data_IF_196731721348
#
_entry.id   IF_196731721348
#
_cell.length_a   1.000
_cell.length_b   1.000
_cell.length_c   1.000
_cell.angle_alpha   90.00
_cell.angle_beta   90.00
_cell.angle_gamma   90.00
#
_symmetry.space_group_name_H-M   'P 1'
#
loop_
_entity.id
_entity.type
_entity.pdbx_description
1 polymer ?
#
# COMPACT_ATOMS: atom_id res chain seq x y z
N UNK A 1 33.78 66.26 -36.82
CA UNK A 1 34.00 64.80 -36.87
C UNK A 1 34.19 64.01 -35.82
N UNK A 2 34.44 64.98 -34.24
CA UNK A 2 34.17 64.07 -32.92
C UNK A 2 33.61 62.92 -32.61
N UNK A 3 32.59 63.51 -32.89
CA UNK A 3 31.11 63.03 -32.32
C UNK A 3 30.45 61.83 -32.62
N UNK A 4 30.80 61.04 -33.67
CA UNK A 4 30.24 60.23 -34.75
C UNK A 4 30.99 58.76 -34.01
N UNK A 5 32.44 58.92 -33.63
CA UNK A 5 32.78 57.80 -32.44
C UNK A 5 32.51 57.56 -31.48
N UNK A 6 32.10 58.70 -30.84
CA UNK A 6 31.95 58.19 -29.56
C UNK A 6 30.37 57.74 -28.94
N UNK A 7 29.48 57.77 -30.53
CA UNK A 7 28.35 57.16 -30.19
C UNK A 7 28.55 55.70 -31.31
N UNK A 8 29.29 55.04 -31.87
CA UNK A 8 29.38 53.62 -31.95
C UNK A 8 30.15 52.98 -31.17
N UNK A 9 30.98 53.44 -29.26
CA UNK A 9 30.87 52.55 -28.58
C UNK A 9 30.24 52.47 -27.84
N UNK A 10 28.92 53.44 -27.67
CA UNK A 10 27.51 52.79 -26.94
C UNK A 10 27.05 51.78 -27.34
N UNK A 11 27.38 50.30 -27.48
CA UNK A 11 27.41 49.06 -27.70
C UNK A 11 26.62 49.01 -26.18
N UNK A 12 24.72 48.43 -26.12
CA UNK A 12 24.06 48.68 -24.97
C UNK A 12 24.72 47.40 -24.12
N UNK A 13 25.10 47.47 -23.21
CA UNK A 13 25.41 46.34 -21.97
C UNK A 13 24.75 46.24 -21.22
N UNK A 14 23.33 47.25 -21.19
CA UNK A 14 22.19 46.48 -21.04
C UNK A 14 21.30 45.61 -21.53
N UNK A 15 21.37 45.15 -23.34
CA UNK A 15 20.56 44.22 -23.87
C UNK A 15 21.56 42.70 -23.72
N UNK A 16 23.00 42.64 -23.43
CA UNK A 16 23.63 41.64 -22.98
C UNK A 16 23.15 41.21 -21.51
N UNK A 17 23.19 42.17 -20.54
CA UNK A 17 22.73 42.21 -19.15
C UNK A 17 20.78 41.25 -18.86
N UNK A 18 20.13 41.81 -19.67
CA UNK A 18 18.86 41.24 -19.74
C UNK A 18 18.77 40.54 -20.94
N UNK A 19 19.61 39.99 -21.45
CA UNK A 19 19.76 38.40 -22.27
C UNK A 19 19.90 37.72 -20.97
N UNK A 20 21.19 38.04 -20.27
CA UNK A 20 21.48 36.88 -19.28
C UNK A 20 20.67 36.94 -18.15
N UNK A 21 19.95 38.00 -17.55
CA UNK A 21 18.85 37.30 -16.89
C UNK A 21 17.63 36.74 -17.32
N UNK A 22 17.21 37.18 -18.78
CA UNK A 22 15.77 36.30 -19.09
C UNK A 22 16.62 34.78 -19.53
N UNK A 23 17.89 34.19 -20.04
CA UNK A 23 18.33 32.68 -20.09
C UNK A 23 18.47 32.68 -18.27
N UNK A 24 18.95 32.78 -17.46
CA UNK A 24 19.44 32.48 -15.79
C UNK A 24 18.04 32.20 -15.44
N UNK A 25 16.93 32.97 -15.54
CA UNK A 25 15.09 32.54 -15.35
C UNK A 25 14.38 32.06 -16.18
N UNK A 26 15.05 31.12 -17.46
CA UNK A 26 14.47 30.27 -18.06
C UNK A 26 15.40 28.75 -17.43
N UNK A 27 16.23 28.72 -17.32
CA UNK A 27 17.17 27.55 -16.49
C UNK A 27 16.53 27.36 -15.27
N UNK A 28 16.60 28.19 -14.10
CA UNK A 28 15.77 28.06 -13.14
C UNK A 28 14.31 27.42 -13.03
N UNK A 29 13.65 28.24 -13.93
CA UNK A 29 12.23 27.99 -13.99
C UNK A 29 12.61 26.21 -14.86
N UNK A 30 13.24 25.95 -15.64
CA UNK A 30 13.44 24.68 -16.31
C UNK A 30 13.84 23.65 -14.84
N UNK A 31 14.40 24.47 -13.89
CA UNK A 31 15.24 23.34 -12.79
C UNK A 31 14.00 22.95 -11.97
N UNK A 32 13.10 23.96 -11.79
CA UNK A 32 11.59 24.15 -10.79
C UNK A 32 10.75 22.86 -11.60
N UNK A 33 10.69 23.45 -12.92
CA UNK A 33 9.65 22.56 -13.66
C UNK A 33 10.05 20.73 -13.29
N UNK A 34 11.31 20.71 -13.54
CA UNK A 34 12.06 18.97 -13.50
C UNK A 34 11.90 18.66 -12.31
N UNK A 35 12.20 19.21 -11.51
CA UNK A 35 12.32 19.18 -10.21
C UNK A 35 10.50 18.26 -9.33
N UNK A 36 9.56 19.50 -9.77
CA UNK A 36 8.05 19.38 -9.55
C UNK A 36 7.98 17.94 -10.71
N UNK A 37 8.23 18.05 -11.77
CA UNK A 37 7.87 16.39 -12.56
C UNK A 37 8.61 15.28 -11.82
N UNK A 38 9.79 15.29 -11.19
CA UNK A 38 10.50 14.64 -10.39
C UNK A 38 9.61 14.19 -8.89
N UNK A 39 8.77 14.90 -8.75
CA UNK A 39 8.35 14.73 -6.93
C UNK A 39 6.83 13.92 -7.25
N UNK A 40 6.60 14.55 -8.44
CA UNK A 40 5.35 13.78 -8.85
C UNK A 40 5.67 11.83 -9.20
N UNK A 41 6.87 12.10 -9.75
CA UNK A 41 6.83 10.09 -10.80
C UNK A 41 7.70 9.95 -9.26
N UNK A 42 7.11 8.66 -8.51
CA UNK A 42 7.67 8.01 -7.46
C UNK A 42 8.59 6.85 -8.31
N UNK A 43 10.57 7.59 -9.03
CA UNK A 43 11.18 6.57 -9.87
C UNK A 43 12.31 6.24 -8.98
N UNK A 44 12.07 6.16 -7.69
CA UNK A 44 12.27 4.70 -6.91
C UNK A 44 11.72 3.75 -6.69
N UNK A 45 10.25 3.97 -6.63
CA UNK A 45 9.44 3.30 -6.02
C UNK A 45 9.11 2.47 -7.85
N UNK A 46 9.46 2.99 -8.69
CA UNK A 46 9.25 1.92 -10.06
C UNK A 46 10.47 1.02 -9.98
N UNK A 47 11.65 1.98 -9.91
CA UNK A 47 13.11 1.22 -10.10
C UNK A 47 12.66 -0.01 -9.04
N UNK A 48 12.42 -0.01 -8.09
CA UNK A 48 12.40 -1.24 -7.01
C UNK A 48 11.08 -2.37 -7.63
N UNK A 49 9.89 -1.94 -7.85
CA UNK A 49 8.71 -2.74 -8.40
C UNK A 49 9.59 -3.61 -9.76
N UNK A 50 10.27 -3.07 -10.50
CA UNK A 50 10.95 -3.52 -11.44
C UNK A 50 12.00 -4.86 -11.50
N UNK A 51 12.86 -4.19 -10.37
CA UNK A 51 14.01 -5.11 -10.04
C UNK A 51 13.29 -6.49 -9.32
N UNK A 52 12.25 -6.15 -8.62
CA UNK A 52 10.94 -7.17 -8.02
C UNK A 52 10.58 -8.60 -9.21
N UNK A 53 10.71 -7.73 -10.44
CA UNK A 53 9.74 -8.00 -10.94
C UNK A 53 8.10 -8.03 -11.25
N UNK A 54 7.91 -7.10 -10.77
CA UNK A 54 6.89 -6.44 -10.54
C UNK A 54 6.63 -5.16 -12.19
N UNK A 55 6.01 -5.83 -13.64
CA UNK A 55 5.73 -5.22 -13.89
C UNK A 55 4.85 -4.17 -14.20
N UNK A 56 5.36 -2.70 -13.50
CA UNK A 56 4.02 -1.77 -13.83
C UNK A 56 4.80 -0.61 -14.82
N UNK A 57 3.17 0.06 -15.38
CA UNK A 57 3.49 1.02 -16.44
C UNK A 57 3.58 2.22 -15.43
N UNK A 58 4.51 3.37 -16.10
CA UNK A 58 4.55 4.48 -15.10
C UNK A 58 3.52 5.36 -15.22
N UNK A 59 2.65 5.24 -16.25
CA UNK A 59 2.03 5.87 -16.49
C UNK A 59 0.18 5.60 -15.74
N UNK A 60 0.56 4.10 -15.17
CA UNK A 60 -0.13 3.44 -14.30
C UNK A 60 0.37 4.53 -12.87
N UNK A 61 1.28 4.43 -12.24
CA UNK A 61 1.50 5.63 -11.56
C UNK A 61 1.26 6.77 -10.99
N UNK A 62 1.40 7.54 -12.35
CA UNK A 62 0.83 8.52 -12.38
C UNK A 62 -0.89 8.86 -12.07
N UNK A 63 -1.42 7.74 -12.79
CA UNK A 63 -2.75 7.75 -12.94
C UNK A 63 -3.51 7.61 -11.13
N UNK A 64 -2.47 6.72 -10.50
CA UNK A 64 -2.86 6.36 -9.28
C UNK A 64 -2.51 7.90 -8.59
N UNK A 65 -1.91 8.50 -8.39
CA UNK A 65 -1.09 9.96 -8.03
C UNK A 65 -2.69 10.62 -8.56
N UNK A 66 -3.27 10.59 -9.59
CA UNK A 66 -4.65 11.86 -9.77
C UNK A 66 -5.92 11.40 -9.11
N UNK A 67 -5.78 10.04 -8.66
CA UNK A 67 -7.00 9.26 -8.36
C UNK A 67 -6.63 9.43 -6.10
N UNK A 68 -5.65 10.37 -5.98
CA UNK A 68 -5.38 10.46 -4.97
C UNK A 68 -4.79 9.19 -3.92
N UNK A 69 -4.12 8.49 -4.58
CA UNK A 69 -3.62 6.94 -4.27
C UNK A 69 -2.46 6.97 -3.85
N UNK A 70 -2.01 6.84 -2.56
CA UNK A 70 -0.51 6.58 -2.24
C UNK A 70 -0.01 5.30 -3.28
N UNK A 71 1.06 5.32 -4.45
CA UNK A 71 1.84 4.26 -5.10
C UNK A 71 1.90 3.62 -4.25
N UNK A 72 2.85 3.50 -3.18
CA UNK A 72 3.60 2.96 -2.37
C UNK A 72 3.05 1.63 -1.74
N UNK A 73 1.76 2.20 -1.49
CA UNK A 73 0.17 1.33 -0.28
C UNK A 73 -0.21 0.40 -1.60
N UNK A 74 0.56 0.47 -2.63
CA UNK A 74 -0.55 -0.68 -3.45
C UNK A 74 1.04 -1.39 -4.12
N UNK A 75 2.16 -0.30 -3.98
CA UNK A 75 3.13 -1.05 -4.86
C UNK A 75 3.89 -2.48 -4.19
N UNK A 76 4.66 -1.52 -3.50
CA UNK A 76 4.75 -2.34 -1.66
C UNK A 76 4.28 -3.89 -1.41
N UNK A 77 3.11 -3.73 -0.86
CA UNK A 77 2.74 -5.80 -1.09
C UNK A 77 2.61 -5.97 -1.90
N UNK A 78 2.56 -5.20 -2.97
CA UNK A 78 2.74 -5.94 -4.77
C UNK A 78 3.86 -6.60 -4.92
N UNK A 79 4.74 -5.99 -4.50
CA UNK A 79 6.18 -6.54 -4.56
C UNK A 79 6.57 -7.80 -3.32
N UNK A 80 5.95 -7.64 -2.42
CA UNK A 80 6.17 -8.60 -1.35
C UNK A 80 5.12 -10.13 -2.17
N UNK A 81 3.93 -9.70 -2.73
CA UNK A 81 3.17 -10.75 -3.14
C UNK A 81 3.61 -11.58 -4.43
N UNK A 82 4.53 -10.92 -5.30
CA UNK A 82 5.34 -11.44 -6.42
C UNK A 82 6.50 -12.16 -5.24
N UNK A 83 6.92 -11.86 -4.78
CA UNK A 83 8.09 -12.58 -3.68
C UNK A 83 7.90 -14.00 -3.08
N UNK A 84 6.51 -13.69 -3.02
CA UNK A 84 5.94 -15.12 -2.00
C UNK A 84 5.27 -16.41 -3.37
N UNK A 85 5.11 -15.28 -4.63
CA UNK A 85 4.96 -16.02 -5.80
C UNK A 85 3.40 -16.07 -6.05
N UNK A 86 2.95 -15.22 -5.70
CA UNK A 86 1.66 -15.03 -5.62
C UNK A 86 1.32 -14.28 -6.88
N UNK A 87 0.45 -14.57 -7.78
CA UNK A 87 0.16 -13.72 -8.94
C UNK A 87 -1.24 -12.78 -8.84
N UNK A 88 -1.00 -11.17 -8.33
CA UNK A 88 -2.01 -10.34 -7.97
C UNK A 88 -1.85 -9.73 -9.19
N UNK A 89 -2.85 -8.88 -9.55
CA UNK A 89 -3.31 -8.05 -10.47
C UNK A 89 -3.60 -6.29 -9.46
N UNK A 90 -2.30 -5.45 -10.63
CA UNK A 90 -2.22 -3.96 -9.55
C UNK A 90 -3.52 -3.47 -9.49
N UNK A 91 -4.56 -3.25 -10.50
CA UNK A 91 -5.52 -2.68 -10.64
C UNK A 91 -5.95 -3.18 -9.65
N UNK A 92 -6.78 -4.83 -9.17
CA UNK A 92 -7.55 -5.27 -8.32
C UNK A 92 -6.87 -4.95 -6.86
N UNK A 93 -5.77 -4.71 -6.07
CA UNK A 93 -5.80 -4.11 -5.04
C UNK A 93 -5.35 -2.47 -4.92
N UNK A 94 -5.39 -1.88 -6.20
CA UNK A 94 -5.90 -0.47 -5.91
C UNK A 94 -7.40 -0.41 -5.64
N UNK A 95 -8.15 -0.80 -6.29
CA UNK A 95 -9.90 -1.14 -6.59
C UNK A 95 -10.11 -1.30 -4.51
N UNK A 96 -9.61 -2.41 -4.40
CA UNK A 96 -9.46 -2.66 -2.76
C UNK A 96 -9.25 -1.30 -2.09
N UNK A 97 -8.15 -0.41 -1.94
CA UNK A 97 -7.67 0.38 -1.26
C UNK A 97 -8.80 1.41 -1.48
N UNK A 98 -9.21 2.17 -2.77
CA UNK A 98 -10.40 2.54 -2.51
C UNK A 98 -11.36 2.13 -2.11
N UNK A 99 -11.87 1.29 -2.34
CA UNK A 99 -12.85 0.67 -1.36
C UNK A 99 -12.64 0.78 0.59
N UNK A 100 -11.14 1.59 0.42
CA UNK A 100 -11.05 1.42 2.02
C UNK A 100 -10.40 0.66 2.84
N UNK A 101 -10.40 -0.41 2.22
CA UNK A 101 -9.75 -1.79 2.80
C UNK A 101 -8.25 -1.45 3.13
N UNK A 102 -7.25 -2.62 3.27
CA UNK A 102 -6.22 -2.39 3.75
C UNK A 102 -5.10 -3.20 2.95
N UNK A 103 -4.79 -2.85 1.82
CA UNK A 103 -3.73 -4.07 0.74
C UNK A 103 -2.72 -4.77 1.66
N UNK A 104 -2.02 -3.99 2.82
CA UNK A 104 -0.71 -4.66 3.37
C UNK A 104 -1.22 -5.89 3.75
N UNK A 105 -2.86 -5.69 4.84
CA UNK A 105 -2.98 -6.73 5.13
C UNK A 105 -3.66 -7.97 4.87
N UNK A 106 -4.22 -7.77 3.74
CA UNK A 106 -4.95 -9.10 2.91
C UNK A 106 -3.89 -9.69 1.91
N UNK A 107 -2.60 -8.90 1.65
CA UNK A 107 -1.61 -9.68 0.56
C UNK A 107 -1.01 -10.58 2.02
N UNK A 108 -1.00 -9.21 3.30
CA UNK A 108 0.20 -10.98 4.32
C UNK A 108 -0.44 -12.22 4.72
N UNK A 109 -1.86 -11.89 4.50
CA UNK A 109 -3.19 -13.16 5.08
C UNK A 109 -2.49 -13.92 3.70
N UNK A 110 -2.96 -13.30 2.45
CA UNK A 110 -2.56 -14.31 1.50
C UNK A 110 -1.35 -15.07 1.35
N UNK A 111 -0.68 -14.18 1.51
CA UNK A 111 1.07 -14.79 1.68
C UNK A 111 0.88 -16.18 2.95
N UNK A 112 0.45 -15.74 3.89
CA UNK A 112 0.25 -16.65 5.35
C UNK A 112 -0.49 -18.09 4.70
N UNK A 113 -1.79 -17.81 4.32
CA UNK A 113 -2.67 -18.73 3.73
C UNK A 113 -1.95 -19.60 2.74
N UNK A 114 -1.49 -19.45 1.84
CA UNK A 114 -0.40 -19.93 0.73
C UNK A 114 0.76 -21.18 1.62
N UNK A 115 1.54 -20.32 2.67
CA UNK A 115 2.16 -21.46 3.01
C UNK A 115 1.56 -21.65 3.79
N UNK A 116 0.56 -21.47 4.44
CA UNK A 116 -0.30 -22.85 5.29
C UNK A 116 -0.89 -24.08 4.27
N UNK A 117 -0.86 -23.94 3.69
CA UNK A 117 -1.62 -24.69 1.97
C UNK A 117 -2.93 -24.24 1.97
N UNK A 118 -3.59 -22.97 2.75
CA UNK A 118 -4.70 -23.06 2.69
C UNK A 118 -5.21 -22.08 1.38
N UNK A 119 -6.81 -22.67 0.50
CA UNK A 119 -6.91 -22.13 -0.47
C UNK A 119 -7.74 -20.44 0.14
N UNK A 120 -7.30 -19.67 -0.11
CA UNK A 120 -7.50 -18.55 0.28
C UNK A 120 -7.75 -17.28 -1.15
N UNK A 121 -8.95 -17.31 -1.69
CA UNK A 121 -9.56 -16.57 -2.70
C UNK A 121 -8.81 -15.08 -2.48
N UNK A 122 -8.85 -13.87 -2.99
CA UNK A 122 -8.46 -12.75 -3.32
C UNK A 122 -9.65 -11.90 -2.83
N UNK A 123 -11.21 -12.46 -3.40
CA UNK A 123 -11.91 -11.42 -3.36
C UNK A 123 -12.14 -11.82 -1.67
N UNK A 124 -12.02 -12.97 -1.62
CA UNK A 124 -12.54 -13.31 0.25
C UNK A 124 -12.33 -12.75 0.92
N UNK A 125 -10.78 -12.50 0.48
CA UNK A 125 -9.53 -11.77 1.51
C UNK A 125 -10.11 -10.30 1.88
N UNK A 126 -10.06 -9.70 0.28
CA UNK A 126 -10.93 -8.56 0.68
C UNK A 126 -11.90 -8.06 1.26
N UNK A 127 -13.42 -9.35 1.17
CA UNK A 127 -14.44 -9.15 1.96
C UNK A 127 -14.60 -9.26 3.06
N UNK A 128 -13.70 -9.84 3.79
CA UNK A 128 -13.32 -10.19 5.45
C UNK A 128 -12.62 -8.89 5.54
N UNK A 129 -11.54 -8.24 4.83
CA UNK A 129 -11.24 -7.11 5.61
C UNK A 129 -11.93 -5.53 5.18
N UNK A 130 -12.84 -5.40 4.19
CA UNK A 130 -13.93 -4.85 3.94
C UNK A 130 -15.29 -4.72 5.22
N UNK A 131 -15.02 -5.96 5.87
CA UNK A 131 -16.18 -6.12 6.84
C UNK A 131 -15.13 -6.17 8.35
N UNK A 132 -14.35 -5.26 7.75
CA UNK A 132 -13.38 -4.78 9.11
C UNK A 132 -13.18 -6.18 10.40
N UNK A 133 -12.92 -7.05 9.70
CA UNK A 133 -12.31 -8.22 10.58
C UNK A 133 -10.79 -8.40 9.65
N UNK A 134 -10.30 -8.83 10.84
CA UNK A 134 -8.41 -9.18 10.49
C UNK A 134 -8.44 -10.36 9.88
N UNK A 135 -7.87 -10.81 8.82
CA UNK A 135 -8.09 -11.52 7.63
C UNK A 135 -6.51 -12.60 7.84
N UNK A 136 -5.41 -11.62 8.76
CA UNK A 136 -4.24 -12.69 9.21
C UNK A 136 -4.55 -13.17 9.97
N UNK A 137 -5.58 -12.58 11.23
CA UNK A 137 -5.84 -13.04 12.41
C UNK A 137 -6.76 -14.83 12.25
N UNK A 138 -7.63 -14.17 11.47
CA UNK A 138 -8.04 -15.29 10.87
C UNK A 138 -7.77 -16.63 10.39
N UNK A 139 -6.96 -16.21 9.28
CA UNK A 139 -5.64 -17.53 8.85
C UNK A 139 -4.89 -17.98 10.01
N UNK A 140 -4.08 -17.84 10.66
CA UNK A 140 -3.17 -17.79 11.90
C UNK A 140 -4.73 -18.50 12.70
N UNK A 141 -5.85 -18.33 13.21
CA UNK A 141 -6.61 -19.26 14.12
C UNK A 141 -6.82 -20.46 13.08
N UNK A 142 -6.77 -20.40 12.01
CA UNK A 142 -7.32 -21.74 10.91
C UNK A 142 -6.17 -22.58 10.92
N UNK A 143 -4.70 -21.82 11.45
CA UNK A 143 -4.02 -23.21 11.23
C UNK A 143 -3.41 -23.54 12.68
N UNK A 144 -3.41 -22.53 13.82
CA UNK A 144 -3.44 -22.40 15.61
C UNK A 144 -4.97 -22.81 15.88
N UNK A 145 -5.17 -23.60 16.01
CA UNK A 145 -6.41 -23.50 17.10
C UNK A 145 -6.22 -23.00 18.33
N UNK A 146 -7.14 -21.76 19.03
CA UNK A 146 -6.75 -20.71 20.15
C UNK A 146 -7.51 -21.49 21.03
N UNK A 147 -6.97 -22.01 22.29
CA UNK A 147 -7.42 -22.73 23.82
C UNK A 147 -8.16 -21.13 24.32
N UNK A 148 -9.17 -21.49 24.64
CA UNK A 148 -9.94 -20.26 25.51
C UNK A 148 -10.55 -21.14 26.76
N UNK A 149 -10.21 -20.63 27.90
CA UNK A 149 -10.37 -21.06 29.41
C UNK A 149 -11.42 -20.81 29.92
N UNK A 150 -12.66 -20.61 29.87
CA UNK A 150 -13.66 -20.11 31.35
C UNK A 150 -13.55 -19.69 32.42
N UNK A 151 -13.59 -19.14 33.21
CA UNK A 151 -13.39 -18.50 34.75
C UNK A 151 -13.93 -19.68 35.18
N UNK A 152 -13.61 -20.02 37.10
CA UNK A 152 -14.33 -21.04 37.50
C UNK A 152 -15.23 -20.50 37.99
N UNK A 153 -16.36 -21.31 37.37
CA UNK A 153 -18.23 -21.17 38.23
C UNK A 153 -18.21 -22.18 38.93
N UNK A 154 -18.32 -21.81 39.79
CA UNK A 154 -19.05 -22.15 41.09
C UNK A 154 -20.68 -22.52 41.67
N UNK A 155 -21.24 -23.25 41.70
CA UNK A 155 -22.48 -23.88 42.07
C UNK A 155 -23.07 -24.65 43.14
N UNK A 156 -23.63 -24.29 44.13
CA UNK A 156 -23.88 -25.34 45.19
C UNK A 156 -25.02 -25.99 44.67
N UNK A 157 -24.69 -27.66 44.86
CA UNK A 157 -25.85 -28.79 44.27
C UNK A 157 -26.92 -28.53 45.59
N UNK A 158 -28.04 -29.31 45.47
CA UNK A 158 -29.32 -29.37 46.56
C UNK A 158 -28.64 -30.21 47.36
N UNK A 159 -27.59 -31.16 47.48
CA UNK A 159 -27.37 -31.39 48.83
C UNK A 159 -25.99 -30.69 49.74
N UNK A 160 -25.61 -29.74 49.09
CA UNK A 160 -25.25 -28.33 50.01
C UNK A 160 -23.51 -28.72 49.91
N UNK A 161 -23.55 -29.39 48.52
CA UNK A 161 -21.75 -29.76 47.68
C UNK A 161 -21.57 -28.83 46.59
N UNK A 162 -20.18 -27.79 47.11
CA UNK A 162 -20.03 -26.67 45.73
C UNK A 162 -19.77 -27.57 44.59
N UNK A 163 -19.95 -27.64 43.88
CA UNK A 163 -18.88 -27.80 42.45
C UNK A 163 -18.57 -26.55 41.52
N UNK A 164 -17.02 -27.00 41.64
CA UNK A 164 -16.97 -25.94 40.83
C UNK A 164 -16.22 -26.84 39.56
N UNK A 165 -16.89 -26.24 37.87
CA UNK A 165 -16.49 -26.29 37.13
C UNK A 165 -15.75 -25.01 36.63
N UNK A 166 -14.46 -25.85 35.46
CA UNK A 166 -13.72 -25.10 34.83
C UNK A 166 -13.48 -25.88 33.46
N UNK A 167 -14.15 -25.02 32.36
CA UNK A 167 -14.10 -25.52 30.76
C UNK A 167 -12.63 -25.09 29.83
N UNK A 168 -12.28 -25.80 29.32
CA UNK A 168 -11.06 -25.61 28.11
C UNK A 168 -11.60 -26.15 27.08
N UNK A 169 -11.83 -24.61 26.29
CA UNK A 169 -12.23 -25.08 24.99
C UNK A 169 -11.44 -24.76 23.70
N UNK A 170 -11.48 -25.62 22.85
CA UNK A 170 -10.50 -25.50 21.81
C UNK A 170 -11.32 -25.00 20.33
N UNK A 171 -10.79 -23.55 20.10
CA UNK A 171 -12.00 -22.91 18.98
C UNK A 171 -10.77 -23.43 17.52
N UNK A 172 -11.02 -23.13 16.45
CA UNK A 172 -10.86 -23.10 15.12
C UNK A 172 -11.49 -22.54 14.44
N UNK A 173 -11.03 -21.58 13.43
CA UNK A 173 -11.88 -20.24 12.25
C UNK A 173 -12.20 -21.28 11.04
N UNK A 174 -13.24 -21.18 10.98
CA UNK A 174 -13.51 -21.65 9.26
C UNK A 174 -13.58 -20.65 8.75
N UNK A 175 -12.50 -20.49 7.72
CA UNK A 175 -12.12 -18.87 6.62
C UNK A 175 -13.39 -19.45 5.53
N UNK A 176 -13.58 -20.58 5.35
CA UNK A 176 -14.99 -20.72 4.44
C UNK A 176 -16.42 -20.03 4.86
N UNK A 177 -16.76 -19.87 6.09
CA UNK A 177 -17.99 -19.46 6.88
C UNK A 177 -17.74 -18.32 7.33
N UNK A 178 -16.92 -17.98 7.50
CA UNK A 178 -16.28 -16.05 7.90
C UNK A 178 -17.08 -14.83 7.25
N UNK A 179 -17.22 -15.47 5.98
CA UNK A 179 -17.89 -14.43 4.86
C UNK A 179 -19.30 -14.78 4.52
N UNK A 180 -20.26 -15.55 5.63
CA UNK A 180 -21.26 -15.65 4.86
C UNK A 180 -22.62 -15.76 6.51
N UNK A 181 -21.83 -14.98 7.28
CA UNK A 181 -23.16 -15.38 8.01
C UNK A 181 -23.37 -16.62 8.56
N UNK A 182 -23.92 -16.84 9.87
CA UNK A 182 -24.58 -18.25 10.16
C UNK A 182 -25.52 -18.61 9.24
#
# INVERSE_FOLDING_TARGET
MSNLLLQAMAVPASSNAAAAFLIIGIIIAAIIFLAILLSIIPVGLWISALASGVRVRIIQLIGMRFRRVVPARVINPMIKAVKAGLSLSIDRLEAHLLAGGNVDRVVNALIASQRAGISLAFERACAIDLAGRDVLTAVQMSVHPKVIETPVVAAIAKDGIELRAKARVTVRANIDRLVGGA
#
